data_IF_316250730898
#
_entry.id   IF_316250730898
#
_cell.length_a   1.000
_cell.length_b   1.000
_cell.length_c   1.000
_cell.angle_alpha   90.00
_cell.angle_beta   90.00
_cell.angle_gamma   90.00
#
_symmetry.space_group_name_H-M   'P 1'
#
loop_
_entity.id
_entity.type
_entity.pdbx_description
1 polymer ?
#
# COMPACT_ATOMS: atom_id res chain seq x y z
N UNK A 1 5.75 -14.93 20.40
CA UNK A 1 6.70 -15.13 19.61
C UNK A 1 6.11 -15.46 18.40
N UNK A 2 6.71 -14.94 17.18
CA UNK A 2 6.24 -14.81 15.82
C UNK A 2 7.23 -16.28 15.33
N UNK A 3 6.63 -17.23 15.40
CA UNK A 3 7.70 -18.13 14.24
C UNK A 3 7.32 -17.72 12.88
N UNK A 4 7.86 -16.83 12.13
CA UNK A 4 8.13 -16.74 10.35
C UNK A 4 8.78 -17.82 10.03
N UNK A 5 8.04 -19.43 9.66
CA UNK A 5 8.42 -20.28 8.75
C UNK A 5 8.81 -19.68 7.66
N UNK A 6 9.96 -19.22 7.85
CA UNK A 6 11.00 -19.08 6.48
C UNK A 6 11.42 -19.97 5.87
N UNK A 7 10.67 -21.02 4.05
CA UNK A 7 11.02 -21.73 3.98
C UNK A 7 12.41 -21.13 3.52
N UNK A 8 13.55 -22.49 4.28
CA UNK A 8 14.44 -22.55 3.29
C UNK A 8 15.61 -22.06 2.57
N UNK A 9 15.22 -20.77 2.48
CA UNK A 9 16.56 -19.65 2.16
C UNK A 9 16.64 -18.71 3.03
N UNK A 10 16.41 -18.04 4.14
CA UNK A 10 16.68 -17.14 4.77
C UNK A 10 17.94 -17.25 6.02
N UNK A 11 18.80 -16.32 5.55
CA UNK A 11 20.19 -16.45 6.62
C UNK A 11 20.01 -15.56 7.42
N UNK A 12 20.05 -15.06 8.44
CA UNK A 12 20.42 -14.47 9.46
C UNK A 12 21.40 -12.82 9.29
N UNK A 13 22.62 -13.81 8.61
CA UNK A 13 23.80 -13.11 8.06
C UNK A 13 23.78 -12.28 6.57
N UNK A 14 22.61 -12.73 6.35
CA UNK A 14 22.34 -12.10 4.54
C UNK A 14 21.88 -11.11 4.72
N UNK A 15 22.46 -10.07 3.44
CA UNK A 15 22.01 -8.68 3.41
C UNK A 15 20.90 -9.09 2.62
N UNK A 16 19.45 -7.87 3.01
CA UNK A 16 18.64 -7.78 1.90
C UNK A 16 18.43 -6.43 1.48
N UNK A 17 18.64 -6.02 0.40
CA UNK A 17 18.29 -4.96 -0.24
C UNK A 17 16.77 -3.87 0.03
N UNK A 18 15.79 -4.83 0.25
CA UNK A 18 14.64 -4.42 0.19
C UNK A 18 13.18 -5.53 1.41
N UNK A 19 12.92 -4.90 1.70
CA UNK A 19 11.56 -6.16 2.64
C UNK A 19 10.25 -5.31 2.14
N UNK A 20 9.00 -5.73 2.57
CA UNK A 20 7.83 -5.51 2.28
C UNK A 20 7.51 -5.78 4.08
N UNK A 21 6.09 -4.79 4.21
CA UNK A 21 5.69 -5.38 6.22
C UNK A 21 4.13 -4.73 5.71
N UNK A 22 3.36 -5.87 6.22
CA UNK A 22 1.83 -5.83 6.38
C UNK A 22 1.61 -4.64 7.84
N UNK A 23 1.40 -3.48 7.53
CA UNK A 23 1.29 -2.63 8.92
C UNK A 23 -0.03 -3.40 9.58
N UNK A 24 -0.91 -3.73 9.17
CA UNK A 24 -2.39 -3.74 9.72
C UNK A 24 -2.86 -4.73 8.68
N UNK A 25 -3.86 -5.72 9.19
CA UNK A 25 -5.34 -6.51 8.57
C UNK A 25 -6.62 -5.38 8.28
N UNK A 26 -6.35 -4.38 9.20
CA UNK A 26 -7.57 -3.95 8.91
C UNK A 26 -7.69 -3.13 7.37
N UNK A 27 -8.87 -2.92 6.96
CA UNK A 27 -9.00 -2.54 5.65
C UNK A 27 -10.45 -1.82 5.59
N UNK A 28 -10.71 -0.61 4.75
CA UNK A 28 -12.22 0.11 5.20
C UNK A 28 -12.66 -0.36 3.69
N UNK A 29 -12.30 -1.53 2.91
CA UNK A 29 -12.71 -1.90 1.66
C UNK A 29 -12.53 -3.28 1.74
N UNK A 30 -14.09 -3.82 0.96
CA UNK A 30 -14.01 -5.63 0.58
C UNK A 30 -13.55 -6.42 -0.81
N UNK A 31 -12.77 -5.42 -1.31
CA UNK A 31 -12.60 -5.82 -2.74
C UNK A 31 -12.75 -7.20 -3.17
N UNK A 32 -13.34 -7.42 -4.46
CA UNK A 32 -13.83 -8.86 -4.36
C UNK A 32 -12.38 -9.55 -4.86
N UNK A 33 -11.41 -8.83 -5.46
CA UNK A 33 -10.40 -9.86 -5.82
C UNK A 33 -9.07 -9.54 -4.82
N UNK A 34 -8.45 -8.78 -3.36
CA UNK A 34 -8.55 -8.66 -2.58
C UNK A 34 -7.69 -10.22 -2.13
N UNK A 35 -6.37 -10.35 -2.33
CA UNK A 35 -5.43 -11.40 -1.63
C UNK A 35 -5.19 -11.40 -0.34
N UNK A 36 -5.62 -10.63 0.58
CA UNK A 36 -5.33 -10.68 2.34
C UNK A 36 -6.94 -11.25 2.78
N UNK A 37 -8.28 -10.30 1.74
CA UNK A 37 -9.51 -10.96 2.74
C UNK A 37 -10.34 -12.15 1.86
N UNK A 38 -9.46 -12.80 1.00
CA UNK A 38 -9.95 -13.87 0.11
C UNK A 38 -10.27 -14.84 0.34
N UNK A 39 -11.39 -16.41 -0.09
CA UNK A 39 -11.85 -17.20 0.70
C UNK A 39 -10.29 -18.21 0.82
N UNK A 40 -10.13 -18.74 2.15
CA UNK A 40 -9.27 -19.37 2.42
C UNK A 40 -7.67 -18.74 2.26
N UNK A 41 -7.66 -17.31 3.08
CA UNK A 41 -6.93 -16.60 3.68
C UNK A 41 -6.61 -16.75 4.90
N UNK A 42 -5.64 -17.55 5.33
CA UNK A 42 -5.21 -17.47 6.89
C UNK A 42 -5.46 -16.40 7.77
N UNK A 43 -5.58 -15.17 7.19
CA UNK A 43 -5.63 -13.78 7.83
C UNK A 43 -7.07 -13.18 8.08
N UNK A 44 -8.04 -14.33 7.49
CA UNK A 44 -9.40 -13.74 7.45
C UNK A 44 -9.76 -13.83 9.23
N UNK A 45 -9.34 -14.66 9.94
CA UNK A 45 -9.77 -15.15 11.38
C UNK A 45 -9.57 -13.83 12.32
N UNK A 46 -10.89 -13.06 12.55
CA UNK A 46 -10.95 -12.18 14.12
C UNK A 46 -9.54 -11.67 14.61
N UNK A 47 -9.04 -12.85 14.96
CA UNK A 47 -7.86 -13.01 15.77
C UNK A 47 -6.86 -12.27 15.38
N UNK A 48 -6.53 -11.93 14.01
CA UNK A 48 -5.42 -11.65 13.38
C UNK A 48 -5.35 -9.96 13.74
N UNK A 49 -6.62 -9.23 13.60
CA UNK A 49 -6.66 -7.73 13.81
C UNK A 49 -6.53 -7.60 15.37
N UNK A 50 -7.19 -8.74 15.61
CA UNK A 50 -6.73 -8.04 17.90
C UNK A 50 -5.30 -8.28 17.72
N UNK A 51 -4.71 -9.06 17.46
CA UNK A 51 -3.18 -9.40 17.73
C UNK A 51 -1.90 -8.86 16.70
N UNK A 52 -2.75 -7.52 16.30
CA UNK A 52 -2.04 -6.72 15.56
C UNK A 52 -0.64 -5.73 17.04
N UNK A 53 0.50 -6.13 16.54
CA UNK A 53 1.68 -5.60 16.98
C UNK A 53 1.58 -3.92 17.29
N UNK A 54 2.10 -3.09 18.44
CA UNK A 54 1.41 -1.54 19.00
C UNK A 54 2.24 -1.13 18.09
N UNK A 55 2.21 0.15 17.90
CA UNK A 55 3.26 0.86 16.56
C UNK A 55 4.96 0.89 17.06
N UNK A 56 5.03 1.47 18.46
CA UNK A 56 6.29 1.03 18.80
C UNK A 56 7.13 0.05 18.99
N UNK A 57 6.41 -1.11 18.87
CA UNK A 57 6.70 -2.52 18.53
C UNK A 57 6.99 -3.30 17.29
N UNK A 58 6.14 -2.48 16.53
CA UNK A 58 6.56 -2.62 14.99
C UNK A 58 7.49 -1.63 14.65
N UNK A 59 7.80 -0.68 14.76
CA UNK A 59 9.38 0.27 14.79
C UNK A 59 10.59 -0.20 15.20
N UNK A 60 10.12 -0.75 16.70
CA UNK A 60 11.22 -1.34 17.29
C UNK A 60 11.88 -2.70 16.23
N UNK A 61 11.37 -3.53 15.74
CA UNK A 61 11.31 -4.73 15.15
C UNK A 61 11.94 -4.33 13.44
N UNK A 62 11.41 -3.35 12.96
CA UNK A 62 11.60 -2.70 11.88
C UNK A 62 13.32 -1.99 11.52
N UNK A 63 13.55 -1.47 12.46
CA UNK A 63 14.73 -0.40 12.91
C UNK A 63 16.16 -1.78 13.14
N UNK A 64 15.32 -3.06 14.01
CA UNK A 64 16.58 -3.85 14.62
C UNK A 64 16.93 -5.19 12.92
N UNK A 65 15.58 -4.86 12.39
CA UNK A 65 16.09 -5.83 11.07
C UNK A 65 16.50 -4.89 9.90
N UNK A 66 16.53 -3.45 10.43
CA UNK A 66 17.06 -2.73 8.90
C UNK A 66 18.84 -3.16 9.02
N UNK A 67 18.98 -2.63 10.63
CA UNK A 67 20.61 -3.00 11.30
C UNK A 67 21.18 -4.31 10.78
N UNK A 68 20.29 -5.29 11.15
CA UNK A 68 20.68 -6.28 11.02
C UNK A 68 21.19 -6.75 8.98
N UNK A 69 20.25 -6.92 8.51
CA UNK A 69 20.11 -6.89 7.59
C UNK A 69 20.51 -6.05 6.48
N UNK A 70 21.00 -4.71 6.36
CA UNK A 70 20.92 -3.32 5.72
C UNK A 70 20.16 -3.44 4.53
N UNK A 71 18.92 -3.66 4.80
CA UNK A 71 17.37 -2.75 4.19
C UNK A 71 17.60 -1.54 4.05
N UNK A 72 17.75 -0.88 2.58
CA UNK A 72 17.22 0.40 2.11
C UNK A 72 16.27 0.66 1.62
N UNK A 73 15.33 -0.48 1.11
CA UNK A 73 14.12 -0.03 0.73
C UNK A 73 13.01 -0.34 1.17
N UNK A 74 11.91 -0.15 1.62
CA UNK A 74 10.38 -0.80 2.69
C UNK A 74 9.33 -0.28 1.78
N UNK A 75 8.57 -1.75 1.48
CA UNK A 75 6.94 -1.45 0.76
C UNK A 75 6.40 -1.82 1.89
N UNK A 76 5.67 -0.52 2.52
CA UNK A 76 4.90 -0.61 3.30
C UNK A 76 3.25 -0.67 2.70
N UNK A 77 2.40 -1.78 2.95
CA UNK A 77 1.25 -2.47 2.67
C UNK A 77 0.86 -2.92 3.85
N UNK A 78 -0.85 -3.23 3.62
CA UNK A 78 -1.60 -4.04 4.98
C UNK A 78 -2.90 -4.68 4.20
N UNK A 79 -3.81 -4.30 4.97
CA UNK A 79 -5.30 -4.00 4.35
C UNK A 79 -5.43 -2.70 4.08
N UNK A 80 -5.25 -1.61 4.53
CA UNK A 80 -4.97 -0.05 4.19
C UNK A 80 -4.12 0.81 4.86
N UNK A 81 -3.36 0.45 4.60
CA UNK A 81 -1.76 1.33 5.57
C UNK A 81 -2.09 2.61 6.15
N UNK A 82 -2.58 3.10 4.98
CA UNK A 82 -3.25 4.69 6.24
C UNK A 82 -4.10 4.92 7.42
N UNK A 83 -4.77 3.82 7.68
CA UNK A 83 -5.51 3.46 8.88
C UNK A 83 -4.80 3.53 9.99
N UNK A 84 -3.27 3.68 9.47
CA UNK A 84 -2.00 3.66 11.26
C UNK A 84 -0.82 4.81 10.84
N UNK A 85 -1.59 6.00 9.93
CA UNK A 85 -0.55 7.09 9.59
C UNK A 85 0.36 7.80 10.69
N UNK A 86 0.24 7.54 11.55
CA UNK A 86 1.47 7.81 12.95
C UNK A 86 2.54 6.61 12.94
N UNK A 87 2.02 5.22 12.06
CA UNK A 87 2.98 4.91 12.46
C UNK A 87 3.72 4.53 10.59
N UNK A 88 3.10 5.21 9.78
CA UNK A 88 3.64 5.15 8.82
C UNK A 88 4.89 6.82 9.21
N UNK A 89 4.41 7.65 9.06
CA UNK A 89 4.94 8.74 9.55
C UNK A 89 6.10 8.54 10.60
N UNK A 90 6.57 7.81 11.21
CA UNK A 90 7.74 7.26 12.11
C UNK A 90 8.69 6.56 10.96
N UNK A 91 7.97 5.38 10.92
CA UNK A 91 8.48 4.21 10.00
C UNK A 91 9.10 4.79 8.28
N UNK A 92 9.12 5.63 7.71
CA UNK A 92 9.13 5.91 6.62
C UNK A 92 10.45 6.86 6.76
N UNK A 93 10.48 7.56 8.13
CA UNK A 93 12.30 8.03 8.57
C UNK A 93 12.97 6.62 8.62
N UNK A 94 12.70 5.61 8.80
CA UNK A 94 13.80 4.29 9.24
C UNK A 94 14.78 4.13 7.98
N UNK A 95 13.72 4.62 6.53
CA UNK A 95 14.93 3.65 5.75
C UNK A 95 14.82 4.67 4.52
N UNK A 96 15.76 4.64 3.82
CA UNK A 96 16.04 5.80 2.70
C UNK A 96 15.13 5.67 1.75
N UNK A 97 14.20 4.94 1.18
CA UNK A 97 13.59 4.77 0.11
C UNK A 97 12.23 4.03 0.57
N UNK A 98 11.10 4.48 0.36
CA UNK A 98 10.04 4.08 0.78
C UNK A 98 8.88 4.05 0.09
N UNK A 99 7.90 3.14 -0.09
CA UNK A 99 6.80 2.92 -0.91
C UNK A 99 5.63 2.57 0.03
N UNK A 100 4.60 2.91 -0.52
CA UNK A 100 3.32 3.21 0.32
C UNK A 100 2.27 2.41 -0.47
N UNK A 101 1.80 1.12 -0.38
CA UNK A 101 0.71 0.90 -1.92
C UNK A 101 -0.72 1.32 -0.71
N UNK A 102 -1.61 1.75 -1.23
CA UNK A 102 -2.78 2.67 -0.54
C UNK A 102 -3.79 1.81 -1.52
N UNK A 103 -5.33 2.07 -1.35
CA UNK A 103 -6.27 1.64 -2.27
C UNK A 103 -6.88 3.27 -2.28
N UNK A 104 -6.17 4.30 -2.20
CA UNK A 104 -6.58 5.83 -2.16
C UNK A 104 -7.92 6.54 -1.99
N UNK A 105 -8.48 5.75 -0.92
CA UNK A 105 -9.63 6.51 -0.29
C UNK A 105 -9.57 6.88 0.70
N UNK A 106 -8.50 6.91 1.27
CA UNK A 106 -8.03 7.90 2.31
C UNK A 106 -7.13 8.82 1.93
N UNK A 107 -7.53 10.03 2.28
CA UNK A 107 -6.72 11.44 2.04
C UNK A 107 -5.35 11.26 2.07
N UNK A 108 -4.29 11.19 1.01
CA UNK A 108 -2.87 11.24 1.27
C UNK A 108 -2.27 12.30 2.07
N UNK A 109 -1.43 11.75 2.84
CA UNK A 109 -0.11 12.41 3.58
C UNK A 109 1.01 12.80 3.48
N UNK A 110 1.27 14.27 3.12
CA UNK A 110 3.03 14.28 2.18
C UNK A 110 4.03 13.76 3.27
N UNK A 111 4.64 12.85 2.71
CA UNK A 111 5.84 12.33 3.28
C UNK A 111 6.80 12.80 2.62
N UNK A 112 7.57 13.44 1.69
CA UNK A 112 8.41 14.08 1.27
C UNK A 112 8.75 13.03 0.28
N UNK A 113 9.79 13.74 -0.74
CA UNK A 113 10.29 12.86 -2.10
C UNK A 113 10.85 11.50 -1.82
N UNK A 114 11.46 10.60 -0.63
CA UNK A 114 11.65 9.82 -0.52
C UNK A 114 11.05 8.49 -0.60
N UNK A 115 9.39 9.12 -0.04
CA UNK A 115 8.54 7.88 -0.50
C UNK A 115 7.74 8.44 -1.99
N UNK A 116 7.03 7.27 -2.15
CA UNK A 116 6.61 7.05 -3.73
C UNK A 116 5.13 6.42 -2.83
N UNK A 117 4.00 6.80 -3.00
CA UNK A 117 2.92 5.80 -3.04
C UNK A 117 2.03 5.12 -4.48
N UNK A 118 1.88 4.32 -4.26
CA UNK A 118 1.05 3.36 -5.65
C UNK A 118 -0.18 3.10 -5.05
N UNK A 119 -1.22 4.04 -6.12
CA UNK A 119 -2.66 4.25 -5.57
C UNK A 119 -3.24 3.38 -6.33
N UNK A 120 -3.85 2.05 -5.92
CA UNK A 120 -4.87 1.14 -6.61
C UNK A 120 -6.04 1.75 -7.20
N UNK A 121 -6.13 1.66 -8.60
CA UNK A 121 -7.35 1.91 -9.53
C UNK A 121 -7.20 0.99 -10.46
N UNK A 122 -8.20 -0.02 -10.98
CA UNK A 122 -8.40 -0.82 -11.62
C UNK A 122 -9.35 -1.11 -13.16
N UNK A 123 -9.19 0.61 -13.57
CA UNK A 123 -9.80 0.88 -15.22
C UNK A 123 -10.88 1.88 -14.76
N UNK A 124 -11.78 2.26 -15.53
CA UNK A 124 -12.91 3.66 -15.41
C UNK A 124 -13.59 3.17 -14.24
N UNK A 125 -14.65 3.72 -13.92
CA UNK A 125 -15.60 3.96 -12.72
C UNK A 125 -16.46 2.65 -12.38
N UNK A 126 -16.65 2.16 -13.62
CA UNK A 126 -18.14 0.98 -13.75
C UNK A 126 -17.15 -0.50 -13.41
N UNK A 127 -15.54 -0.58 -13.93
CA UNK A 127 -15.11 -1.64 -13.72
C UNK A 127 -14.29 -1.26 -12.09
N UNK A 128 -13.62 -0.38 -11.92
CA UNK A 128 -13.43 -0.01 -10.53
C UNK A 128 -14.07 -0.10 -9.57
N UNK A 129 -15.32 0.18 -9.46
CA UNK A 129 -16.36 0.11 -8.27
C UNK A 129 -17.19 -1.40 -8.25
N UNK A 130 -16.86 -2.31 -9.34
CA UNK A 130 -17.31 -3.79 -9.65
C UNK A 130 -16.50 -4.21 -8.43
N UNK A 131 -14.85 -3.56 -8.94
CA UNK A 131 -14.00 -4.82 -8.06
C UNK A 131 -13.76 -4.49 -6.62
N UNK A 132 -13.81 -2.84 -6.13
CA UNK A 132 -13.08 -2.69 -5.18
C UNK A 132 -14.29 -2.37 -4.11
N UNK A 133 -15.62 -1.71 -4.68
CA UNK A 133 -16.86 -1.15 -3.81
C UNK A 133 -17.35 0.06 -4.82
N UNK A 134 -18.85 0.51 -4.67
CA UNK A 134 -18.94 1.48 -5.04
C UNK A 134 -19.17 2.64 -4.77
N UNK A 135 -18.43 3.55 -5.28
CA UNK A 135 -18.41 5.04 -5.21
C UNK A 135 -16.46 5.56 -4.93
N UNK A 136 -15.89 3.92 -4.90
CA UNK A 136 -14.21 4.08 -4.39
C UNK A 136 -13.50 4.63 -5.45
N UNK A 137 -13.96 4.90 -6.95
CA UNK A 137 -13.09 5.32 -7.75
C UNK A 137 -13.08 6.93 -7.71
N UNK A 138 -14.47 7.78 -7.70
CA UNK A 138 -14.53 8.94 -7.10
C UNK A 138 -14.30 9.55 -6.24
N UNK A 139 -13.94 8.83 -5.10
CA UNK A 139 -13.45 8.76 -3.74
C UNK A 139 -11.47 8.84 -4.10
N UNK A 140 -11.06 8.34 -4.63
CA UNK A 140 -9.99 8.16 -5.04
C UNK A 140 -9.37 9.24 -6.05
N UNK A 141 -10.33 9.33 -7.24
CA UNK A 141 -9.92 10.81 -7.88
C UNK A 141 -9.77 12.07 -6.90
N UNK A 142 -11.42 12.00 -6.70
CA UNK A 142 -11.40 13.29 -5.49
C UNK A 142 -9.78 13.49 -4.51
N UNK A 143 -9.49 12.56 -3.85
CA UNK A 143 -8.50 12.46 -3.54
C UNK A 143 -7.29 12.82 -4.17
N UNK A 144 -6.88 12.22 -5.25
CA UNK A 144 -5.72 12.76 -6.18
C UNK A 144 -6.10 14.22 -6.52
N UNK A 145 -7.34 14.80 -7.02
CA UNK A 145 -7.20 16.03 -7.65
C UNK A 145 -7.02 17.33 -6.90
N UNK A 146 -7.24 16.75 -5.27
CA UNK A 146 -7.30 17.31 -3.86
C UNK A 146 -5.96 17.60 -4.10
N UNK A 147 -5.00 17.12 -3.71
CA UNK A 147 -3.38 16.86 -3.58
C UNK A 147 -2.98 18.54 -3.82
N UNK A 148 -1.86 19.37 -2.60
CA UNK A 148 -1.66 20.72 -2.43
C UNK A 148 -0.88 20.82 -3.90
N UNK A 149 -0.69 21.55 -4.39
CA UNK A 149 0.07 21.81 -5.72
C UNK A 149 1.58 21.69 -4.79
N UNK A 150 2.54 22.32 -3.53
CA UNK A 150 3.31 21.91 -2.90
C UNK A 150 3.52 20.52 -2.22
N UNK A 151 2.57 19.51 -2.31
CA UNK A 151 2.42 17.99 -2.00
C UNK A 151 3.75 17.41 -2.69
N UNK A 152 4.83 17.30 -2.04
CA UNK A 152 6.14 16.95 -2.40
C UNK A 152 6.29 14.98 -2.49
N UNK A 153 5.24 14.23 -2.14
CA UNK A 153 5.52 12.67 -2.07
C UNK A 153 4.58 12.39 -3.74
N UNK A 154 5.84 11.86 -4.12
CA UNK A 154 5.52 11.19 -5.66
C UNK A 154 4.44 10.04 -5.61
N UNK A 155 3.13 10.54 -6.98
CA UNK A 155 1.85 9.45 -6.69
C UNK A 155 1.99 8.45 -8.28
N UNK A 156 2.30 7.23 -7.88
CA UNK A 156 1.96 6.45 -8.75
C UNK A 156 0.52 5.62 -9.33
N UNK A 157 -0.05 5.62 -9.90
CA UNK A 157 -1.13 4.85 -10.15
C UNK A 157 -0.99 3.07 -10.66
N UNK A 158 -1.21 2.08 -10.30
CA UNK A 158 -1.56 0.61 -10.20
C UNK A 158 -3.07 0.25 -10.54
N UNK A 159 -2.54 -0.33 -11.55
CA UNK A 159 -3.59 -1.21 -12.34
C UNK A 159 -3.55 -2.29 -13.09
N UNK A 160 -4.30 -3.32 -12.02
CA UNK A 160 -4.13 -4.96 -12.69
C UNK A 160 -5.46 -4.98 -14.04
N UNK A 161 -4.14 -5.19 -14.98
CA UNK A 161 -4.73 -5.61 -16.51
C UNK A 161 -5.58 -7.12 -16.34
N UNK A 162 -6.74 -7.08 -16.47
CA UNK A 162 -7.63 -8.14 -16.88
C UNK A 162 -8.50 -8.41 -18.32
N UNK A 163 -9.30 -9.17 -18.55
CA UNK A 163 -9.56 -9.20 -19.60
C UNK A 163 -11.12 -8.05 -19.92
N UNK A 164 -11.03 -7.64 -18.57
CA UNK A 164 -12.79 -6.96 -18.40
C UNK A 164 -12.00 -5.22 -18.37
N UNK A 165 -10.82 -4.58 -18.38
CA UNK A 165 -10.62 -3.78 -18.42
C UNK A 165 -9.42 -3.00 -19.62
N UNK A 166 -8.21 -4.28 -19.84
CA UNK A 166 -7.47 -3.89 -20.78
C UNK A 166 -7.84 -3.05 -22.64
N UNK A 167 -8.84 -3.22 -22.76
CA UNK A 167 -9.52 -2.02 -23.69
C UNK A 167 -10.27 -1.26 -23.36
N UNK A 168 -10.21 -0.63 -22.26
CA UNK A 168 -10.63 0.49 -21.91
C UNK A 168 -9.47 1.47 -20.66
N UNK A 169 -8.04 0.91 -20.63
CA UNK A 169 -7.25 1.55 -20.19
C UNK A 169 -7.23 2.87 -20.56
N UNK A 170 -7.27 3.19 -21.38
CA UNK A 170 -7.04 4.79 -22.25
C UNK A 170 -8.31 5.50 -21.63
N UNK A 171 -9.39 5.26 -20.90
CA UNK A 171 -10.63 6.16 -20.19
C UNK A 171 -10.01 6.34 -19.08
N UNK A 172 -8.99 5.34 -18.49
CA UNK A 172 -8.30 5.26 -16.65
C UNK A 172 -7.38 6.69 -17.07
N UNK A 173 -6.44 6.44 -18.18
CA UNK A 173 -5.08 7.46 -18.73
C UNK A 173 -6.03 8.72 -18.74
N UNK A 174 -7.01 9.19 -19.34
CA UNK A 174 -7.49 10.19 -19.55
C UNK A 174 -8.22 11.16 -18.46
N UNK A 175 -8.64 9.86 -17.24
CA UNK A 175 -9.17 10.65 -16.04
C UNK A 175 -8.22 10.87 -15.09
N UNK A 176 -6.80 10.54 -15.31
CA UNK A 176 -5.49 11.15 -14.12
C UNK A 176 -4.88 11.99 -14.99
N UNK A 177 -5.30 13.11 -16.16
CA UNK A 177 -4.45 14.15 -16.54
C UNK A 177 -4.37 14.89 -15.94
N UNK A 178 -5.62 15.12 -15.43
CA UNK A 178 -6.57 16.36 -14.32
C UNK A 178 -5.72 16.50 -13.08
N UNK A 179 -4.41 15.23 -12.77
CA UNK A 179 -4.22 14.53 -11.32
C UNK A 179 -3.17 15.12 -11.59
N UNK A 180 -1.80 14.50 -9.93
CA UNK A 180 -1.28 14.57 -9.57
C UNK A 180 -0.15 13.60 -9.97
N UNK A 181 -0.96 12.34 -10.62
CA UNK A 181 -0.33 11.34 -10.72
C UNK A 181 0.91 11.16 -11.80
N UNK A 182 2.28 11.33 -11.64
CA UNK A 182 3.06 11.33 -12.47
C UNK A 182 3.17 9.94 -13.21
N UNK A 183 2.56 8.61 -13.14
CA UNK A 183 2.89 7.82 -13.87
C UNK A 183 1.90 6.57 -13.70
N UNK A 184 1.35 5.88 -14.44
CA UNK A 184 0.27 4.16 -14.01
C UNK A 184 1.39 2.91 -14.83
N UNK A 185 1.18 2.26 -13.94
CA UNK A 185 1.90 0.54 -14.26
C UNK A 185 0.85 -0.01 -14.48
#
# INVERSE_FOLDING_TARGET
>A
MIRATLTGHYREDARYPAAMVNVTNRCNLACAHCFIYRDGNPNEAPASVRDEMSEAAILETLAALRDRHSIASMLWMGGEPLLRRRLLADGVRLFPRNTITTNGTVPLVDFGREVLYVVSLDGPQDLNDALRGDGTYRRVLRNLERLPADFATPVQVQCVVTRRNQDRLEELVRALQSTRVGWMT
#
